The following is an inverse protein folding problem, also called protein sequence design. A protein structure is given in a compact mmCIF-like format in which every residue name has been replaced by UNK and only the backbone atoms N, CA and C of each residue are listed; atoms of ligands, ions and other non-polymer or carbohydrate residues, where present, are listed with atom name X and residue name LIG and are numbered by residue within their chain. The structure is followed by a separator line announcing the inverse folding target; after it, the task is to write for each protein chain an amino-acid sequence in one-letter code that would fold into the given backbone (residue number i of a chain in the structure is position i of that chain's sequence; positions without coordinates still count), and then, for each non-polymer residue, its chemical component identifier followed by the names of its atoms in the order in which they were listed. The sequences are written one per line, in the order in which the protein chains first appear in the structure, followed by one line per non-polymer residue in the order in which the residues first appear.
data_IF_708109341652
#
_entry.id   IF_708109341652
#
_cell.length_a   1.000
_cell.length_b   1.000
_cell.length_c   1.000
_cell.angle_alpha   90.00
_cell.angle_beta   90.00
_cell.angle_gamma   90.00
#
_symmetry.space_group_name_H-M   'P 1'
#
loop_
_entity.id
_entity.type
_entity.pdbx_description
1 polymer ?
#
# COMPACT_ATOMS: atom_id res chain seq x y z
N UNK A 1 2.40 -27.70 -7.13
CA UNK A 1 3.05 -26.68 -8.64
C UNK A 1 4.28 -26.61 -7.40
N UNK A 2 4.51 -25.99 -6.29
CA UNK A 2 5.40 -25.28 -5.75
C UNK A 2 6.95 -26.00 -5.78
N UNK A 3 6.55 -27.63 -5.28
CA UNK A 3 7.99 -28.30 -4.88
C UNK A 3 8.75 -28.21 -6.28
N UNK A 4 7.66 -28.38 -6.98
CA UNK A 4 8.31 -28.53 -9.21
C UNK A 4 9.07 -27.38 -9.26
N UNK A 5 8.61 -26.70 -8.81
CA UNK A 5 9.24 -24.87 -9.22
C UNK A 5 10.73 -24.62 -8.43
N UNK A 6 10.07 -24.94 -7.26
CA UNK A 6 11.42 -24.81 -5.90
C UNK A 6 12.65 -25.74 -6.89
N UNK A 7 12.19 -27.02 -7.62
CA UNK A 7 13.58 -27.77 -7.28
C UNK A 7 14.15 -27.39 -9.10
N UNK A 8 13.22 -27.08 -9.90
CA UNK A 8 13.41 -26.50 -11.41
C UNK A 8 13.95 -25.05 -11.22
N UNK A 9 13.46 -24.13 -10.56
CA UNK A 9 14.14 -22.59 -11.01
C UNK A 9 15.32 -22.73 -9.66
N UNK A 10 14.88 -23.39 -8.54
CA UNK A 10 15.80 -22.84 -7.76
C UNK A 10 16.94 -23.93 -6.55
N UNK A 11 16.40 -25.16 -7.68
CA UNK A 11 17.35 -26.45 -7.01
C UNK A 11 17.24 -26.88 -5.82
N UNK A 12 16.08 -26.49 -5.32
CA UNK A 12 16.02 -27.09 -3.87
C UNK A 12 14.65 -28.25 -3.92
N UNK A 13 15.43 -29.29 -3.25
CA UNK A 13 14.66 -30.70 -3.61
C UNK A 13 14.13 -30.57 -1.64
N UNK A 14 12.40 -31.16 -2.13
CA UNK A 14 11.74 -31.08 -0.77
C UNK A 14 10.91 -31.96 -1.37
N UNK A 15 10.33 -32.43 -0.10
CA UNK A 15 8.85 -33.31 -0.38
C UNK A 15 7.53 -32.49 -0.58
N UNK A 16 6.43 -32.98 -1.07
CA UNK A 16 5.23 -31.89 -1.67
C UNK A 16 4.31 -31.51 -0.36
N UNK A 17 4.84 -31.95 0.90
CA UNK A 17 4.06 -31.75 1.93
C UNK A 17 4.89 -30.58 2.92
N UNK A 18 6.49 -30.17 2.49
CA UNK A 18 6.93 -29.20 3.28
C UNK A 18 7.25 -28.06 2.11
N UNK A 19 6.95 -28.63 0.84
CA UNK A 19 7.03 -27.45 -0.15
C UNK A 19 6.36 -26.18 0.08
N UNK A 20 5.27 -25.88 0.91
CA UNK A 20 4.67 -24.51 1.49
C UNK A 20 6.02 -23.98 2.56
N UNK A 21 5.96 -24.60 3.59
CA UNK A 21 7.50 -24.42 4.31
C UNK A 21 8.33 -24.07 3.80
N UNK A 22 9.05 -24.40 2.74
CA UNK A 22 10.09 -24.15 2.22
C UNK A 22 10.00 -23.08 1.05
N UNK A 23 9.21 -22.69 1.28
CA UNK A 23 8.70 -21.22 0.36
C UNK A 23 8.78 -19.78 0.47
N UNK A 24 8.17 -20.48 2.20
CA UNK A 24 7.97 -19.57 3.16
C UNK A 24 9.42 -19.07 3.78
N UNK A 25 10.57 -19.94 3.48
CA UNK A 25 12.06 -19.80 3.85
C UNK A 25 12.75 -18.95 2.82
N UNK A 26 11.72 -18.72 1.53
CA UNK A 26 13.17 -17.93 0.56
C UNK A 26 13.49 -16.68 0.74
N UNK A 27 14.73 -16.37 0.17
CA UNK A 27 14.77 -15.45 0.20
C UNK A 27 14.54 -14.14 -0.82
N UNK A 28 14.42 -12.82 -0.60
CA UNK A 28 13.95 -11.87 -1.71
C UNK A 28 14.56 -12.05 -2.69
N UNK A 29 15.94 -12.50 -3.07
CA UNK A 29 16.18 -13.12 -4.47
C UNK A 29 16.13 -14.21 -4.81
N UNK A 30 15.70 -15.22 -4.24
CA UNK A 30 15.11 -16.49 -4.77
C UNK A 30 13.70 -16.49 -4.62
N UNK A 31 12.74 -15.43 -4.05
CA UNK A 31 11.84 -14.78 -4.52
C UNK A 31 11.46 -14.12 -5.91
N UNK A 32 12.54 -13.37 -6.34
CA UNK A 32 12.68 -12.84 -7.55
C UNK A 32 12.91 -13.50 -8.72
N UNK A 33 13.71 -15.04 -8.21
CA UNK A 33 13.70 -15.78 -9.82
C UNK A 33 12.93 -16.86 -9.77
N UNK A 34 11.99 -17.08 -8.66
CA UNK A 34 10.59 -18.03 -9.16
C UNK A 34 9.73 -17.44 -9.26
N UNK A 35 9.48 -15.90 -9.00
CA UNK A 35 8.03 -15.23 -8.84
C UNK A 35 7.50 -15.43 -10.64
N UNK A 36 8.48 -14.92 -11.73
CA UNK A 36 8.06 -15.21 -13.37
C UNK A 36 7.89 -16.56 -13.19
N UNK A 37 7.95 -17.23 -13.11
CA UNK A 37 7.97 -19.04 -13.08
C UNK A 37 6.75 -19.28 -12.71
N UNK A 38 6.13 -18.68 -11.58
CA UNK A 38 5.09 -18.99 -10.13
C UNK A 38 4.01 -18.25 -11.49
N UNK A 39 4.47 -17.29 -11.81
CA UNK A 39 3.41 -16.30 -12.61
C UNK A 39 2.65 -17.03 -13.62
N UNK A 40 3.90 -17.31 -14.61
CA UNK A 40 3.28 -18.32 -16.03
C UNK A 40 2.53 -19.71 -15.42
N UNK A 41 2.21 -20.06 -14.59
CA UNK A 41 1.79 -21.51 -14.30
C UNK A 41 0.26 -21.18 -12.88
N UNK A 42 0.22 -19.92 -12.34
CA UNK A 42 -0.91 -19.71 -11.97
C UNK A 42 -1.70 -18.37 -12.16
N UNK A 43 -0.96 -17.69 -12.91
CA UNK A 43 -1.56 -16.21 -13.66
C UNK A 43 -2.97 -16.91 -14.41
N UNK A 44 -3.54 -15.35 -14.89
CA UNK A 44 -4.88 -15.65 -15.35
C UNK A 44 -4.83 -14.79 -16.90
N UNK A 45 -5.52 -15.28 -17.33
CA UNK A 45 -6.17 -14.58 -18.67
C UNK A 45 -4.35 -14.62 -19.80
N UNK A 46 -4.87 -13.11 -20.79
CA UNK A 46 -3.65 -13.25 -21.73
C UNK A 46 -2.69 -12.71 -20.68
N UNK A 47 -2.69 -12.16 -19.93
CA UNK A 47 -1.81 -11.23 -19.19
C UNK A 47 -0.64 -12.26 -18.44
N UNK A 48 -1.22 -13.04 -17.99
CA UNK A 48 -0.83 -14.17 -16.79
C UNK A 48 -0.71 -13.16 -15.57
N UNK A 49 -2.02 -12.49 -14.83
CA UNK A 49 -2.29 -11.98 -13.96
C UNK A 49 -2.45 -12.90 -13.10
N UNK A 50 -2.17 -12.26 -11.63
CA UNK A 50 -1.92 -12.85 -10.27
C UNK A 50 -2.44 -11.62 -9.40
N UNK A 51 -3.47 -11.44 -8.75
CA UNK A 51 -3.78 -10.60 -7.62
C UNK A 51 -3.15 -11.04 -6.16
N UNK A 52 -1.89 -10.66 -5.44
CA UNK A 52 -1.49 -10.63 -4.32
C UNK A 52 -2.54 -10.37 -2.80
N UNK A 53 -3.66 -10.80 -3.42
CA UNK A 53 -4.39 -10.51 -1.79
C UNK A 53 -5.14 -11.51 -1.64
N UNK A 54 -5.81 -12.00 -0.30
CA UNK A 54 -6.36 -13.15 -0.32
C UNK A 54 -7.57 -13.33 -0.48
N UNK A 55 -8.09 -14.20 -1.29
CA UNK A 55 -9.31 -14.40 -1.30
C UNK A 55 -10.26 -15.60 -0.56
N UNK A 56 -11.68 -15.77 -0.48
CA UNK A 56 -11.86 -16.40 0.38
C UNK A 56 -12.05 -18.07 -0.26
N UNK A 57 -11.93 -19.07 0.59
CA UNK A 57 -11.56 -20.33 -0.31
C UNK A 57 -12.78 -21.11 -1.00
N UNK A 58 -11.86 -21.14 -1.96
CA UNK A 58 -13.03 -21.72 -3.07
C UNK A 58 -12.98 -20.55 -4.42
N UNK A 59 -12.75 -19.68 -4.02
CA UNK A 59 -13.17 -17.89 -4.88
C UNK A 59 -11.72 -17.67 -5.51
N UNK A 60 -12.10 -18.06 -7.01
CA UNK A 60 -10.92 -17.64 -7.57
C UNK A 60 -11.00 -15.91 -8.59
N UNK A 61 -10.10 -15.03 -8.94
CA UNK A 61 -10.49 -13.77 -9.45
C UNK A 61 -11.26 -14.59 -10.31
N UNK A 62 -11.29 -15.91 -11.39
CA UNK A 62 -12.40 -16.42 -12.63
C UNK A 62 -13.90 -15.99 -12.49
N UNK A 63 -14.41 -16.44 -11.14
CA UNK A 63 -15.43 -15.82 -10.50
C UNK A 63 -16.03 -14.38 -10.86
N UNK A 64 -15.35 -13.41 -11.22
CA UNK A 64 -15.58 -12.01 -11.52
C UNK A 64 -15.37 -11.72 -12.67
N UNK A 65 -16.33 -11.53 -13.63
CA UNK A 65 -16.17 -10.64 -14.94
C UNK A 65 -15.15 -9.01 -15.02
N UNK A 66 -15.50 -8.54 -13.76
CA UNK A 66 -14.52 -7.60 -13.99
C UNK A 66 -13.98 -7.07 -13.14
N UNK A 67 -13.19 -6.38 -13.13
CA UNK A 67 -12.60 -5.59 -11.81
C UNK A 67 -13.57 -4.91 -10.63
N UNK A 68 -14.02 -4.31 -11.71
CA UNK A 68 -15.85 -3.82 -10.52
C UNK A 68 -16.27 -5.08 -9.33
N UNK A 69 -16.79 -5.94 -10.66
CA UNK A 69 -17.14 -7.32 -9.71
C UNK A 69 -16.86 -7.96 -8.22
N UNK A 70 -15.10 -7.62 -8.21
CA UNK A 70 -14.33 -8.26 -7.48
C UNK A 70 -14.28 -7.31 -6.30
N UNK A 71 -14.07 -5.71 -6.44
CA UNK A 71 -13.85 -4.99 -5.68
C UNK A 71 -15.47 -4.05 -4.68
N UNK A 72 -15.95 -4.09 -5.45
CA UNK A 72 -17.44 -4.56 -5.21
C UNK A 72 -17.75 -5.63 -4.22
N UNK A 73 -17.67 -6.84 -4.07
CA UNK A 73 -17.32 -7.85 -3.10
C UNK A 73 -16.95 -7.66 -2.13
N UNK A 74 -15.66 -7.03 -2.49
CA UNK A 74 -14.93 -6.89 -0.87
C UNK A 74 -14.86 -5.78 -0.55
N UNK A 75 -15.61 -4.74 -1.20
CA UNK A 75 -16.16 -3.71 -0.18
C UNK A 75 -17.55 -4.27 0.34
N UNK A 76 -18.58 -4.89 -0.45
CA UNK A 76 -19.48 -5.60 0.56
C UNK A 76 -19.29 -5.87 1.77
N UNK A 77 -17.84 -7.05 2.02
CA UNK A 77 -17.51 -7.67 2.97
C UNK A 77 -16.75 -6.65 3.77
N UNK A 78 -16.08 -5.95 3.77
CA UNK A 78 -15.54 -4.63 4.74
C UNK A 78 -16.96 -4.12 5.01
N UNK A 79 -17.98 -3.86 4.24
CA UNK A 79 -19.10 -3.19 4.92
C UNK A 79 -19.57 -3.78 6.03
N UNK A 80 -19.76 -5.05 5.79
CA UNK A 80 -20.51 -5.70 6.40
C UNK A 80 -19.48 -6.04 8.37
N UNK A 81 -18.44 -6.03 8.04
CA UNK A 81 -17.69 -6.33 9.27
C UNK A 81 -17.48 -4.28 10.20
N UNK A 82 -17.24 -3.86 9.26
CA UNK A 82 -17.50 -2.32 9.62
C UNK A 82 -19.05 -1.95 10.09
N UNK A 83 -19.99 -1.99 9.75
CA UNK A 83 -21.34 -2.43 10.79
C UNK A 83 -21.27 -2.97 12.03
N UNK A 84 -20.92 -4.00 11.88
CA UNK A 84 -20.67 -5.39 13.24
C UNK A 84 -19.85 -4.64 14.21
N UNK A 85 -18.41 -4.13 13.93
CA UNK A 85 -17.42 -4.22 14.81
C UNK A 85 -17.72 -2.33 15.36
N UNK A 86 -17.79 -1.51 14.65
CA UNK A 86 -17.56 -0.40 15.00
C UNK A 86 -18.96 0.46 14.79
N UNK A 87 -18.97 0.89 16.25
CA UNK A 87 -20.27 1.66 16.71
C UNK A 87 -20.51 2.88 16.49
N UNK A 88 -21.36 3.00 15.92
CA UNK A 88 -21.94 4.63 14.75
C UNK A 88 -21.45 4.70 13.50
N UNK A 89 -20.77 3.38 13.29
CA UNK A 89 -20.47 3.65 12.11
C UNK A 89 -21.55 4.16 10.99
N UNK A 90 -21.03 5.14 9.83
CA UNK A 90 -21.94 5.68 9.21
C UNK A 90 -20.75 5.51 7.79
N UNK A 91 -21.34 4.69 6.37
CA UNK A 91 -20.75 3.86 5.12
C UNK A 91 -20.81 5.51 4.50
N UNK A 92 -19.17 5.63 4.25
CA UNK A 92 -19.12 6.95 3.11
C UNK A 92 -19.72 6.20 1.77
N UNK A 93 -20.21 5.21 1.59
CA UNK A 93 -20.79 4.36 0.14
C UNK A 93 -19.77 3.88 -0.71
N UNK A 94 -19.73 3.31 -1.85
CA UNK A 94 -18.84 2.91 -2.38
C UNK A 94 -18.06 3.57 -3.45
N UNK A 95 -16.43 3.60 -3.21
CA UNK A 95 -15.61 3.66 -4.33
C UNK A 95 -14.48 3.24 -5.20
N UNK A 96 -14.32 3.10 -5.96
CA UNK A 96 -13.33 2.29 -6.23
C UNK A 96 -12.24 1.97 -5.71
N UNK A 97 -11.55 1.22 -5.70
CA UNK A 97 -10.16 0.56 -5.05
C UNK A 97 -9.75 1.43 -3.76
N UNK A 98 -10.88 1.22 -2.87
CA UNK A 98 -10.35 2.48 -1.76
C UNK A 98 -9.18 2.54 -1.34
N UNK A 99 -8.75 1.21 -1.55
CA UNK A 99 -7.66 0.65 -0.95
C UNK A 99 -6.38 0.22 -2.35
N UNK A 100 -5.11 0.22 -2.29
CA UNK A 100 -4.61 -0.02 -3.38
C UNK A 100 -4.14 -1.35 -3.33
N UNK A 101 -4.49 -2.39 -4.58
CA UNK A 101 -4.00 -3.86 -4.74
C UNK A 101 -2.37 -3.84 -5.42
N UNK A 102 -2.33 -5.17 -4.86
CA UNK A 102 -0.80 -5.79 -5.70
C UNK A 102 -1.17 -6.81 -6.50
N UNK A 103 -0.89 -6.38 -7.79
CA UNK A 103 -0.22 -7.58 -8.58
C UNK A 103 0.54 -7.79 -9.35
N UNK A 104 0.72 -8.95 -10.09
CA UNK A 104 1.80 -9.84 -10.86
C UNK A 104 1.20 -9.82 -12.33
N UNK A 105 2.11 -9.14 -13.53
CA UNK A 105 1.57 -9.95 -14.56
C UNK A 105 2.59 -9.92 -15.73
N UNK A 106 2.85 -10.18 -16.85
CA UNK A 106 3.41 -10.14 -18.29
C UNK A 106 2.76 -8.63 -18.74
N UNK A 107 3.62 -8.10 -18.98
CA UNK A 107 3.42 -6.74 -19.88
C UNK A 107 4.57 -6.15 -20.86
N UNK A 108 4.30 -6.57 -22.41
CA UNK A 108 5.05 -6.40 -23.38
C UNK A 108 6.26 -7.69 -23.06
N UNK A 109 5.94 -8.60 -22.76
CA UNK A 109 6.86 -9.61 -22.57
C UNK A 109 7.65 -9.49 -21.29
N UNK A 110 7.59 -8.70 -20.53
CA UNK A 110 8.40 -8.55 -19.20
C UNK A 110 7.06 -8.87 -18.30
N UNK A 111 8.19 -9.50 -17.14
CA UNK A 111 7.36 -9.80 -15.44
C UNK A 111 7.18 -8.53 -15.05
N UNK A 112 6.20 -8.02 -14.54
CA UNK A 112 5.91 -6.72 -13.59
C UNK A 112 5.17 -6.62 -12.47
N UNK A 113 5.68 -6.31 -11.40
CA UNK A 113 5.13 -5.93 -9.84
C UNK A 113 4.54 -4.96 -10.24
N UNK A 114 2.92 -4.79 -10.15
CA UNK A 114 2.02 -3.92 -10.11
C UNK A 114 1.32 -3.69 -8.95
N UNK A 115 0.90 -2.17 -8.71
CA UNK A 115 -0.56 -1.82 -8.02
C UNK A 115 -1.53 -1.23 -8.59
N UNK A 116 -2.19 -1.64 -7.70
CA UNK A 116 -4.33 -0.84 -8.63
C UNK A 116 -4.22 -0.54 -7.60
N UNK A 117 -4.61 1.25 -8.20
CA UNK A 117 -4.92 2.43 -7.58
C UNK A 117 -6.50 2.85 -8.28
N UNK A 118 -7.24 3.50 -7.58
CA UNK A 118 -8.22 4.72 -8.25
C UNK A 118 -7.23 5.89 -8.02
N UNK A 119 -7.86 6.61 -9.06
CA UNK A 119 -6.87 8.00 -9.59
C UNK A 119 -7.42 9.21 -7.78
N UNK A 120 -8.08 8.65 -7.32
CA UNK A 120 -8.43 9.35 -6.13
C UNK A 120 -6.94 8.80 -5.25
N UNK A 121 -7.20 7.54 -4.87
CA UNK A 121 -6.28 6.85 -3.29
C UNK A 121 -4.81 6.97 -4.63
N UNK A 122 -4.37 6.91 -5.56
CA UNK A 122 -2.89 7.49 -6.36
C UNK A 122 -2.52 8.85 -5.98
N UNK A 123 -3.49 9.31 -6.38
CA UNK A 123 -2.72 10.78 -5.97
C UNK A 123 -2.65 11.47 -4.79
N UNK A 124 -4.06 11.00 -3.77
CA UNK A 124 -3.69 10.53 -2.25
C UNK A 124 -2.42 10.19 -1.89
N UNK A 125 -1.90 9.40 -2.34
CA UNK A 125 -0.55 8.50 -1.82
C UNK A 125 0.70 9.49 -2.44
N UNK A 126 0.92 10.05 -3.47
CA UNK A 126 2.11 10.93 -3.84
C UNK A 126 1.79 12.28 -3.21
N UNK A 127 0.74 13.17 -3.20
CA UNK A 127 0.11 13.83 -2.10
C UNK A 127 0.70 13.83 -0.22
N UNK A 128 0.38 12.54 -0.16
CA UNK A 128 0.84 11.89 1.33
C UNK A 128 2.58 11.90 1.47
N UNK A 129 3.54 11.44 0.56
CA UNK A 129 4.74 11.24 0.53
C UNK A 129 5.51 12.90 0.41
N UNK A 130 4.80 13.68 -0.33
CA UNK A 130 5.00 14.92 -0.44
C UNK A 130 5.05 15.89 0.77
N UNK A 131 3.94 15.82 1.51
CA UNK A 131 3.54 16.04 2.46
C UNK A 131 4.13 15.93 3.80
N UNK A 132 4.62 14.68 4.08
CA UNK A 132 5.74 14.09 4.89
C UNK A 132 6.55 14.29 4.61
N UNK A 133 7.35 14.35 3.85
CA UNK A 133 8.76 15.22 3.49
C UNK A 133 8.59 16.84 3.70
N UNK A 134 7.35 17.08 4.25
CA UNK A 134 7.13 18.85 4.14
C UNK A 134 7.07 18.67 6.11
N UNK A 135 6.33 17.47 6.28
CA UNK A 135 6.16 17.70 7.82
C UNK A 135 7.47 17.28 8.62
N UNK A 136 8.47 16.53 7.99
CA UNK A 136 9.67 16.56 8.65
C UNK A 136 10.59 17.81 8.22
N UNK A 137 10.41 18.56 7.19
CA UNK A 137 11.24 19.95 7.07
C UNK A 137 10.66 20.96 8.18
N UNK A 138 9.89 21.13 8.27
CA UNK A 138 9.02 21.79 9.34
C UNK A 138 9.30 21.30 10.82
N UNK A 139 9.28 20.25 11.12
CA UNK A 139 9.40 20.12 12.26
C UNK A 139 9.93 18.82 12.72
N UNK A 140 11.82 19.07 12.65
CA UNK A 140 12.81 17.46 11.87
C UNK A 140 12.03 16.74 13.38
N UNK A 141 11.94 15.49 12.97
CA UNK A 141 12.02 14.16 14.39
C UNK A 141 12.36 12.77 14.06
N UNK A 142 13.10 12.21 15.05
CA UNK A 142 13.56 10.88 14.83
C UNK A 142 13.06 9.90 15.94
N UNK A 143 13.38 8.42 15.84
CA UNK A 143 13.09 7.62 16.71
C UNK A 143 14.13 7.48 17.43
N UNK A 144 14.22 7.75 19.22
CA UNK A 144 15.75 7.83 19.67
C UNK A 144 15.04 6.32 21.11
N UNK A 145 16.14 5.86 21.36
CA UNK A 145 15.97 4.77 22.31
C UNK A 145 15.75 5.18 23.75
N UNK A 146 14.08 4.33 24.11
CA UNK A 146 13.76 5.13 25.39
C UNK A 146 15.24 4.02 26.23
N UNK A 147 14.32 4.41 27.66
CA UNK A 147 15.23 3.72 28.51
C UNK A 147 15.15 2.38 28.67
N UNK A 148 13.90 1.73 29.07
CA UNK A 148 13.00 0.36 28.42
C UNK A 148 13.50 -0.68 27.36
N UNK A 149 14.18 -0.03 26.24
CA UNK A 149 14.51 -0.55 25.03
C UNK A 149 15.47 -1.60 24.87
N UNK A 150 15.34 -2.52 24.21
CA UNK A 150 16.20 -4.06 24.63
C UNK A 150 16.08 -4.98 25.52
N UNK A 151 15.49 -4.36 26.60
CA UNK A 151 14.92 -4.64 28.19
C UNK A 151 14.60 -6.49 27.90
N UNK A 152 14.74 -7.59 28.24
CA UNK A 152 13.36 -8.50 28.87
C UNK A 152 12.12 -7.93 28.81
N UNK A 153 11.24 -8.84 28.61
CA UNK A 153 9.90 -8.84 29.11
C UNK A 153 9.14 -10.25 28.90
N UNK A 154 8.05 -10.21 29.34
CA UNK A 154 7.18 -11.41 29.11
C UNK A 154 6.56 -11.61 27.84
N UNK A 155 7.33 -12.95 27.20
CA UNK A 155 6.82 -13.00 25.67
C UNK A 155 7.94 -12.52 24.98
N UNK A 156 9.58 -11.38 25.09
CA UNK A 156 9.96 -11.27 24.15
C UNK A 156 10.98 -10.02 24.91
N UNK A 157 11.28 -8.99 24.02
CA UNK A 157 12.05 -7.70 24.07
C UNK A 157 11.08 -7.12 24.10
N UNK A 158 11.57 -5.60 24.84
CA UNK A 158 10.67 -4.11 24.90
C UNK A 158 11.19 -3.43 23.85
N UNK A 159 10.29 -3.38 22.91
CA UNK A 159 10.95 -2.19 21.94
C UNK A 159 10.52 -0.58 22.28
N UNK A 160 10.96 0.24 23.12
CA UNK A 160 10.84 1.25 23.69
C UNK A 160 11.46 2.28 22.71
N UNK A 161 10.81 3.08 21.75
CA UNK A 161 11.46 3.95 21.09
C UNK A 161 10.40 4.65 21.55
N UNK A 162 11.17 6.17 21.50
CA UNK A 162 10.53 7.64 21.74
C UNK A 162 10.55 8.70 20.86
N UNK A 163 9.69 9.51 20.11
CA UNK A 163 9.77 10.47 19.00
C UNK A 163 10.17 11.61 19.96
N UNK A 164 11.84 11.92 19.56
CA UNK A 164 12.23 13.60 19.68
C UNK A 164 12.35 14.00 18.25
N UNK A 165 11.63 15.59 19.08
CA UNK A 165 11.09 16.27 18.28
C UNK A 165 11.59 17.66 18.72
N UNK A 166 12.81 17.54 19.43
CA UNK A 166 13.26 18.82 19.72
C UNK A 166 12.68 19.70 20.98
N UNK A 167 11.79 19.29 21.62
CA UNK A 167 10.80 19.64 22.14
C UNK A 167 9.45 20.15 21.38
N UNK A 168 9.22 20.17 20.39
CA UNK A 168 7.84 20.15 19.79
C UNK A 168 7.08 18.93 19.34
N UNK A 169 7.06 17.86 20.49
CA UNK A 169 6.60 16.49 20.47
C UNK A 169 5.19 16.61 20.09
N UNK A 170 4.53 17.08 21.25
CA UNK A 170 3.30 17.71 20.83
C UNK A 170 2.81 18.99 19.38
N UNK A 171 3.65 19.31 19.17
CA UNK A 171 2.76 20.56 17.82
C UNK A 171 2.89 19.16 16.85
N UNK A 172 4.11 18.24 16.73
CA UNK A 172 4.37 17.63 15.69
C UNK A 172 2.89 16.40 15.72
N UNK A 173 2.64 15.84 17.03
CA UNK A 173 1.51 14.86 17.30
C UNK A 173 0.15 15.77 16.01
N UNK A 174 0.50 17.05 16.59
CA UNK A 174 -1.18 17.79 16.42
C UNK A 174 -0.89 18.14 15.12
N UNK A 175 -0.33 18.18 14.59
CA UNK A 175 0.23 18.63 12.91
C UNK A 175 0.19 17.23 12.39
N UNK A 176 0.83 16.47 12.81
CA UNK A 176 0.12 15.03 12.19
C UNK A 176 -1.23 14.37 12.21
N UNK A 177 -2.05 14.91 13.25
CA UNK A 177 -3.78 14.56 13.32
C UNK A 177 -4.47 15.23 11.95
N UNK A 178 -4.14 16.51 12.03
CA UNK A 178 -4.81 17.40 11.22
C UNK A 178 -4.13 17.05 9.46
N UNK A 179 -3.19 16.31 9.68
CA UNK A 179 -2.79 15.70 8.53
C UNK A 179 -3.50 14.80 7.97
N UNK A 180 -3.38 14.03 8.90
CA UNK A 180 -4.34 12.74 8.70
C UNK A 180 -5.54 12.92 8.57
N UNK A 181 -6.23 13.85 9.01
CA UNK A 181 -7.84 14.38 8.73
C UNK A 181 -7.88 14.75 7.34
N UNK A 182 -6.84 15.77 7.33
CA UNK A 182 -7.13 16.31 5.66
C UNK A 182 -6.96 15.46 4.13
N UNK A 183 -6.14 14.61 4.85
CA UNK A 183 -5.68 13.08 3.98
C UNK A 183 -6.88 12.82 3.31
N UNK A 184 -7.98 11.72 4.50
CA UNK A 184 -9.46 11.30 4.79
C UNK A 184 -10.59 12.34 3.52
N UNK A 185 -10.28 13.47 4.24
CA UNK A 185 -11.26 14.70 3.69
C UNK A 185 -10.94 14.38 2.27
N UNK A 186 -9.93 14.93 1.79
CA UNK A 186 -9.31 15.53 0.84
C UNK A 186 -9.84 14.20 -0.79
N UNK A 187 -9.52 13.03 0.11
CA UNK A 187 -9.67 11.27 -0.80
C UNK A 187 -11.30 11.60 -1.44
N UNK A 188 -11.99 11.45 -0.44
CA UNK A 188 -13.62 11.80 -0.38
C UNK A 188 -13.96 12.74 -0.94
N UNK A 189 -13.15 13.75 -1.16
CA UNK A 189 -14.10 14.71 -2.01
C UNK A 189 -13.32 14.21 -3.24
N UNK A 190 -12.27 14.07 -3.60
CA UNK A 190 -11.86 13.89 -4.84
C UNK A 190 -12.17 12.62 -5.63
N UNK A 191 -12.60 11.40 -5.12
CA UNK A 191 -13.67 10.40 -5.04
C UNK A 191 -14.65 10.79 -5.78
N UNK A 192 -15.42 12.02 -5.05
CA UNK A 192 -16.89 12.59 -5.76
C UNK A 192 -16.85 13.21 -6.83
N UNK A 193 -15.55 14.10 -7.16
CA UNK A 193 -15.06 15.19 -7.94
C UNK A 193 -14.76 14.16 -9.67
N UNK A 194 -14.38 12.80 -9.02
CA UNK A 194 -13.69 11.87 -10.72
C UNK A 194 -14.80 11.04 -10.54
N UNK A 195 -15.94 10.39 -10.04
CA UNK A 195 -17.17 9.80 -10.32
C UNK A 195 -17.77 9.70 -11.39
N UNK A 196 -17.46 11.11 -11.91
CA UNK A 196 -18.81 11.96 -13.33
C UNK A 196 -18.01 11.56 -14.38
N UNK A 197 -16.39 11.32 -14.27
CA UNK A 197 -15.77 11.78 -15.12
C UNK A 197 -15.53 10.42 -16.39
N UNK A 198 -15.30 10.47 -17.64
CA UNK A 198 -15.04 9.45 -18.60
C UNK A 198 -13.80 8.34 -17.67
N UNK A 199 -14.44 7.02 -18.68
CA UNK A 199 -13.88 5.32 -18.01
C UNK A 199 -12.09 5.85 -18.34
N UNK A 200 -11.58 6.45 -17.91
CA UNK A 200 -9.95 6.22 -18.23
C UNK A 200 -9.30 5.30 -17.35
N UNK A 201 -8.11 5.14 -17.68
CA UNK A 201 -6.78 4.00 -17.15
C UNK A 201 -5.48 4.98 -17.51
N UNK A 202 -4.71 4.57 -16.42
CA UNK A 202 -3.39 5.18 -16.55
C UNK A 202 -2.25 4.05 -16.23
N UNK A 203 -0.91 4.03 -17.50
CA UNK A 203 -0.19 3.01 -16.51
C UNK A 203 1.02 3.74 -16.69
N UNK A 204 1.63 3.71 -15.06
CA UNK A 204 2.66 4.63 -15.01
C UNK A 204 4.15 3.70 -14.52
N UNK A 205 5.24 4.14 -15.64
CA UNK A 205 5.96 3.10 -14.86
C UNK A 205 6.77 4.06 -13.39
N UNK A 206 6.77 3.33 -12.48
CA UNK A 206 7.31 3.86 -11.23
C UNK A 206 8.97 2.95 -11.07
N UNK A 207 10.15 3.79 -9.98
CA UNK A 207 11.11 3.86 -9.82
C UNK A 207 11.02 3.09 -9.18
N UNK A 208 12.14 1.70 -9.16
CA UNK A 208 11.95 -0.14 -8.23
C UNK A 208 13.11 0.74 -7.46
N UNK A 209 13.09 0.40 -5.82
CA UNK A 209 13.62 0.69 -5.11
C UNK A 209 14.70 -1.10 -5.06
N UNK A 210 14.34 -2.00 -5.70
CA UNK A 210 14.78 -3.17 -5.75
C UNK A 210 15.37 -2.89 -7.09
N UNK A 211 17.13 -3.26 -7.33
CA UNK A 211 17.23 -3.14 -8.64
C UNK A 211 16.81 -4.71 -9.42
N UNK A 212 16.50 -4.13 -10.91
CA UNK A 212 15.86 -5.47 -11.79
C UNK A 212 14.44 -5.81 -11.69
N UNK A 213 13.84 -4.83 -10.92
CA UNK A 213 12.33 -4.97 -10.77
C UNK A 213 11.48 -3.60 -11.08
N UNK A 214 10.66 -4.19 -12.37
CA UNK A 214 9.70 -3.39 -13.00
C UNK A 214 8.68 -2.82 -12.23
N UNK A 215 8.16 -1.74 -11.46
CA UNK A 215 7.25 -1.69 -10.98
C UNK A 215 6.06 -0.31 -12.07
N UNK A 216 4.78 -0.62 -11.98
CA UNK A 216 4.14 -0.02 -12.93
C UNK A 216 2.57 0.41 -11.18
N UNK A 217 2.13 1.59 -11.65
CA UNK A 217 1.04 1.88 -11.48
C UNK A 217 -0.17 1.83 -12.18
N UNK A 218 -1.07 1.13 -12.22
CA UNK A 218 -2.30 0.92 -13.10
C UNK A 218 -3.45 1.84 -12.10
N UNK A 219 -3.73 2.92 -12.66
CA UNK A 219 -4.37 3.90 -12.07
C UNK A 219 -6.46 4.18 -12.75
N UNK A 220 -7.44 3.14 -12.19
CA UNK A 220 -8.15 3.31 -12.83
C UNK A 220 -9.08 4.48 -12.22
N UNK A 221 -9.60 4.90 -13.23
CA UNK A 221 -9.73 6.75 -13.15
C UNK A 221 -11.87 6.24 -12.04
N UNK A 222 -12.43 5.82 -12.66
CA UNK A 222 -13.62 5.28 -11.56
C UNK A 222 -14.66 4.46 -11.98
N UNK A 223 -15.65 4.07 -11.02
CA UNK A 223 -16.80 2.78 -11.64
C UNK A 223 -16.89 2.60 -13.52
N UNK A 224 -16.82 3.19 -13.82
CA UNK A 224 -17.47 3.04 -15.32
C UNK A 224 -16.00 2.28 -16.14
N UNK A 225 -14.85 2.87 -15.57
CA UNK A 225 -13.97 1.86 -16.02
C UNK A 225 -13.33 1.12 -15.21
N UNK A 226 -14.21 0.78 -13.81
CA UNK A 226 -13.79 -0.64 -13.39
C UNK A 226 -14.63 -1.81 -14.15
N UNK A 227 -15.71 -1.35 -14.68
CA UNK A 227 -16.58 -1.83 -15.59
C UNK A 227 -16.30 -2.55 -16.73
N UNK A 228 -15.66 -1.91 -17.14
CA UNK A 228 -14.50 -2.05 -18.57
C UNK A 228 -13.58 -2.90 -18.52
N UNK A 229 -12.74 -3.33 -17.17
CA UNK A 229 -11.78 -3.78 -17.23
C UNK A 229 -11.94 -4.86 -16.46
N UNK A 230 -11.72 -6.40 -17.40
CA UNK A 230 -11.91 -7.85 -16.79
C UNK A 230 -10.77 -8.37 -16.80
N UNK A 231 -10.80 -9.13 -16.01
CA UNK A 231 -9.03 -10.20 -15.50
C UNK A 231 -8.57 -10.60 -16.53
N UNK A 232 -9.59 -11.13 -17.47
CA UNK A 232 -8.55 -12.22 -18.74
C UNK A 232 -8.37 -11.23 -19.58
N UNK A 233 -8.44 -10.16 -19.76
CA UNK A 233 -8.04 -9.19 -20.74
C UNK A 233 -7.27 -7.87 -20.65
N UNK A 234 -7.02 -7.95 -19.39
CA UNK A 234 -6.72 -7.00 -17.91
C UNK A 234 -6.02 -5.47 -19.06
N UNK A 235 -5.03 -6.05 -19.54
CA UNK A 235 -4.08 -4.72 -20.46
C UNK A 235 -4.52 -4.61 -21.94
N UNK A 236 -5.65 -5.61 -22.22
CA UNK A 236 -6.12 -5.01 -23.47
C UNK A 236 -6.85 -4.06 -23.21
N UNK A 237 -7.92 -4.11 -22.11
CA UNK A 237 -9.11 -3.43 -21.60
C UNK A 237 -7.94 -1.97 -21.34
N UNK A 238 -7.56 -2.29 -20.45
CA UNK A 238 -6.56 -1.03 -20.20
C UNK A 238 -6.30 0.21 -21.25
N UNK A 239 -5.42 -0.37 -22.02
CA UNK A 239 -5.10 0.40 -23.62
C UNK A 239 -6.45 0.63 -23.85
N UNK A 240 -7.60 0.21 -24.55
CA UNK A 240 -9.00 0.55 -25.04
C UNK A 240 -9.48 1.65 -23.96
N UNK A 241 -8.97 2.18 -22.77
CA UNK A 241 -9.53 3.16 -22.24
C UNK A 241 -8.61 4.39 -21.81
N UNK A 242 -7.42 4.15 -22.41
CA UNK A 242 -6.00 4.89 -22.12
C UNK A 242 -6.69 6.22 -21.59
N UNK A 243 -6.14 6.84 -20.71
CA UNK A 243 -6.43 8.13 -20.20
C UNK A 243 -5.48 9.18 -21.12
N UNK A 244 -5.46 10.68 -21.22
CA UNK A 244 -4.20 12.15 -21.20
C UNK A 244 -3.43 11.62 -20.03
N UNK A 245 -2.13 11.46 -19.47
CA UNK A 245 -1.41 11.43 -18.63
C UNK A 245 -1.13 12.72 -18.09
N UNK A 246 -1.36 13.72 -18.83
CA UNK A 246 -1.19 14.99 -18.51
C UNK A 246 -2.48 16.25 -17.54
N UNK A 247 -3.41 15.15 -17.96
CA UNK A 247 -4.26 15.90 -17.07
C UNK A 247 -4.06 15.07 -15.55
N UNK A 248 -3.74 13.62 -15.39
CA UNK A 248 -3.57 13.10 -14.31
C UNK A 248 -2.18 13.64 -13.42
N UNK A 249 -1.16 14.49 -14.30
CA UNK A 249 -0.15 14.95 -13.96
C UNK A 249 -0.64 16.73 -13.77
N UNK A 250 -1.71 17.18 -14.32
CA UNK A 250 -1.92 18.32 -13.90
C UNK A 250 -2.70 18.34 -12.51
N UNK A 251 -3.65 17.56 -11.75
CA UNK A 251 -4.78 17.18 -11.30
C UNK A 251 -3.48 16.89 -10.02
N UNK A 252 -2.44 15.95 -10.15
CA UNK A 252 -1.65 15.72 -9.11
C UNK A 252 -0.50 16.88 -8.49
N UNK A 253 -0.24 17.53 -9.58
CA UNK A 253 0.35 19.21 -9.19
C UNK A 253 -0.73 20.22 -8.12
N UNK A 254 -2.13 20.21 -8.83
CA UNK A 254 -3.03 21.04 -7.88
C UNK A 254 -2.99 20.58 -6.79
N UNK A 255 -3.65 19.22 -6.23
CA UNK A 255 -3.69 18.41 -5.13
C UNK A 255 -2.09 18.61 -4.38
N UNK A 256 -1.02 18.65 -4.80
CA UNK A 256 0.34 18.49 -3.63
C UNK A 256 0.52 20.24 -3.64
N UNK A 257 -0.08 21.03 -4.74
CA UNK A 257 -0.01 22.24 -4.18
C UNK A 257 -1.14 22.52 -2.84
N UNK A 258 -2.29 22.69 -3.27
CA UNK A 258 -3.39 22.26 -1.70
C UNK A 258 -2.87 21.75 -0.41
N UNK A 259 -2.13 20.90 -0.84
CA UNK A 259 -1.99 19.97 0.68
C UNK A 259 -0.82 21.10 1.43
N UNK A 260 0.24 21.20 0.30
CA UNK A 260 1.72 21.66 1.04
C UNK A 260 1.26 22.87 1.46
N UNK A 261 -0.07 23.92 0.74
CA UNK A 261 -0.32 24.96 1.71
C UNK A 261 -1.02 24.59 3.00
N UNK A 262 -2.14 23.93 2.75
CA UNK A 262 -2.42 23.23 4.27
C UNK A 262 -1.78 23.02 5.34
N UNK A 263 -0.70 21.93 4.94
CA UNK A 263 0.53 21.74 5.88
C UNK A 263 1.19 23.40 6.71
N UNK A 264 1.48 24.09 5.42
CA UNK A 264 1.70 25.43 6.06
C UNK A 264 1.06 26.17 6.94
N UNK A 265 -0.10 26.29 6.90
CA UNK A 265 -0.84 27.00 7.22
C UNK A 265 -1.21 26.12 8.75
N UNK A 266 -1.62 24.82 8.66
CA UNK A 266 -1.62 24.56 10.14
C UNK A 266 -0.22 24.69 10.66
N UNK A 267 0.86 24.41 10.49
CA UNK A 267 1.93 25.01 11.22
C UNK A 267 1.88 26.39 11.60
N UNK A 268 2.15 27.22 11.20
CA UNK A 268 1.37 28.80 11.38
C UNK A 268 0.72 28.72 12.41
N UNK A 269 -0.35 28.30 12.49
CA UNK A 269 -1.30 28.37 13.26
C UNK A 269 -1.01 27.58 14.62
N UNK A 270 -0.39 25.92 14.62
CA UNK A 270 0.09 25.73 15.67
C UNK A 270 0.78 26.09 16.47
N UNK A 271 2.16 26.63 15.91
CA UNK A 271 3.36 27.70 16.60
C UNK A 271 2.85 28.74 17.05
N UNK A 272 1.98 29.33 16.84
CA UNK A 272 0.91 30.58 17.52
C UNK A 272 -0.15 30.33 18.37
N UNK A 273 -0.59 29.35 18.75
CA UNK A 273 -2.35 28.92 19.33
C UNK A 273 -2.11 27.95 19.63
N UNK A 274 -0.67 26.85 19.92
CA UNK A 274 -1.35 25.74 20.39
C UNK A 274 -1.56 25.70 21.69
N UNK A 275 -2.75 25.18 21.99
CA UNK A 275 -3.36 24.86 23.42
C UNK A 275 -3.08 23.14 23.17
N UNK A 276 -2.81 22.61 23.83
CA UNK A 276 -2.53 20.79 24.40
C UNK A 276 -4.20 20.58 24.20
N UNK A 277 -4.80 20.08 23.62
CA UNK A 277 -6.40 19.61 23.46
C UNK A 277 -6.44 18.76 24.61
N UNK A 278 -7.75 19.17 25.58
CA UNK A 278 -8.20 18.17 26.45
C UNK A 278 -8.72 17.01 26.16
N UNK A 279 -8.06 15.85 25.99
CA UNK A 279 -8.00 14.63 25.88
C UNK A 279 -7.02 14.12 26.63
N UNK A 280 -7.79 12.99 27.07
CA UNK A 280 -6.73 12.56 27.91
C UNK A 280 -5.69 11.06 26.61
N UNK A 281 -4.25 11.22 27.17
CA UNK A 281 -3.80 10.31 26.40
C UNK A 281 -4.34 8.58 26.50
N UNK A 282 -4.58 8.06 25.23
CA UNK A 282 -4.69 7.07 25.01
C UNK A 282 -3.73 5.84 26.00
N UNK A 283 -4.50 4.66 26.43
CA UNK A 283 -3.46 4.18 27.01
C UNK A 283 -2.14 3.77 26.57
N UNK A 284 -1.05 3.56 26.65
CA UNK A 284 0.04 3.73 26.18
C UNK A 284 0.60 2.34 26.05
N UNK A 285 0.31 1.88 25.43
CA UNK A 285 0.81 0.59 24.39
C UNK A 285 2.32 0.31 24.86
N UNK A 286 2.66 -1.01 25.71
CA UNK A 286 3.99 -1.11 25.29
C UNK A 286 3.98 -2.31 24.29
N UNK A 287 4.94 -1.91 23.52
CA UNK A 287 5.25 -3.18 22.15
C UNK A 287 6.82 -3.64 23.26
N UNK A 288 6.24 -5.49 22.71
CA UNK A 288 6.82 -6.72 22.87
C UNK A 288 7.21 -7.15 22.01
N UNK A 289 8.13 -7.39 21.33
CA UNK A 289 8.92 -8.03 20.13
C UNK A 289 9.07 -9.43 20.40
N UNK A 290 8.27 -10.65 19.93
CA UNK A 290 9.12 -11.70 20.00
C UNK A 290 10.36 -12.37 19.81
N UNK A 291 11.13 -13.28 20.25
CA UNK A 291 12.33 -13.38 20.07
C UNK A 291 12.44 -13.58 18.60
N UNK A 292 11.79 -14.07 17.73
CA UNK A 292 11.51 -14.47 16.29
C UNK A 292 11.12 -13.66 15.41
N UNK A 293 10.75 -12.24 15.94
CA UNK A 293 10.66 -10.81 15.15
C UNK A 293 12.32 -10.15 14.66
N UNK A 294 11.98 -10.43 15.73
CA UNK A 294 14.00 -9.54 14.86
C UNK A 294 15.35 -10.53 14.44
N UNK A 295 14.95 -12.33 14.44
CA UNK A 295 15.85 -12.26 13.47
C UNK A 295 14.97 -12.53 11.85
N UNK A 296 13.80 -12.14 11.48
CA UNK A 296 13.05 -12.00 10.20
C UNK A 296 13.60 -10.45 10.00
N UNK A 297 13.94 -9.54 10.79
CA UNK A 297 13.88 -8.05 10.36
C UNK A 297 16.05 -7.95 10.32
N UNK A 298 15.80 -9.09 10.49
CA UNK A 298 17.80 -8.87 10.54
C UNK A 298 17.93 -9.69 9.31
N UNK A 299 17.51 -10.89 8.98
CA UNK A 299 17.34 -11.32 7.41
C UNK A 299 16.84 -10.64 6.52
N UNK A 300 16.21 -9.36 6.72
CA UNK A 300 16.12 -8.26 5.48
C UNK A 300 17.25 -7.26 5.46
N UNK A 301 18.11 -7.10 7.02
CA UNK A 301 19.53 -6.37 6.78
C UNK A 301 20.55 -6.69 6.44
N UNK A 302 20.41 -8.11 6.44
CA UNK A 302 22.08 -8.85 5.57
C UNK A 302 21.92 -9.02 3.98
N UNK A 303 20.79 -8.18 3.37
CA UNK A 303 20.95 -8.27 1.86
C UNK A 303 20.96 -7.21 1.01
N UNK A 304 21.91 -6.11 1.86
CA UNK A 304 22.75 -5.13 1.10
C UNK A 304 24.01 -5.66 1.23
N UNK A 305 24.41 -5.97 0.19
CA UNK A 305 26.12 -6.16 -0.80
C UNK A 305 26.67 -4.72 -0.38
N UNK A 306 27.63 -4.50 0.44
CA UNK A 306 28.38 -3.76 0.94
C UNK A 306 29.17 -3.83 -0.72
N UNK A 307 28.75 -2.78 -2.04
CA UNK A 307 28.94 -2.45 -3.15
C UNK A 307 31.42 -2.18 -2.99
N UNK A 308 31.97 -2.70 -3.06
CA UNK A 308 33.00 -2.51 -2.96
C UNK A 308 33.42 -2.37 -4.72
#
# INVERSE_FOLDING_TARGET
MQQVLLKQVLGIDCVVAEAAEAWRELSLQQLNDINPADLLVSGIGDDFLYLNESLEEGVSLLDFNTLYDYDFDDFLFQEEWRHKDLKGYASPGYFPLHHPRWIRLVMNDEFVYGNLFSTASYVISRVTEAGDDRLDELIPSSYIEGPDHGKPRDGGIAWDYQLDANGQEPQLEELRRRWWQYQQDAELVLQKELSDGPPYAYILRDESRVPGEINVNFVIHNEKSMHKVRWRTFMADLWAIEGNSKDLISLLKRETERALRFIGEQHHDIRGNYVPPDIEPGKKRKVVMSSGALDDLERLSREDPESD
#
